data_IF_771895654454
#
_entry.id   IF_771895654454
#
_cell.length_a   1.000
_cell.length_b   1.000
_cell.length_c   1.000
_cell.angle_alpha   90.00
_cell.angle_beta   90.00
_cell.angle_gamma   90.00
#
_symmetry.space_group_name_H-M   'P 1'
#
loop_
_entity.id
_entity.type
_entity.pdbx_description
1 polymer ?
#
# COMPACT_ATOMS: atom_id res chain seq x y z
N UNK A 1 -2.58 5.88 12.58
CA UNK A 1 -2.09 7.59 12.79
C UNK A 1 -1.23 7.18 11.61
N UNK A 2 -0.52 8.63 11.46
CA UNK A 2 -0.02 8.72 10.17
C UNK A 2 2.07 9.04 10.77
N UNK A 3 3.02 8.29 10.66
CA UNK A 3 4.11 8.27 10.89
C UNK A 3 4.90 8.88 9.74
N UNK A 4 6.37 9.18 9.92
CA UNK A 4 7.21 9.82 9.23
C UNK A 4 7.38 8.98 7.78
N UNK A 5 6.92 7.77 7.42
CA UNK A 5 6.94 7.24 6.03
C UNK A 5 5.47 6.21 5.94
N UNK A 6 4.32 6.20 6.59
CA UNK A 6 3.32 6.05 5.86
C UNK A 6 2.14 6.00 7.21
N UNK A 7 1.28 5.32 6.63
CA UNK A 7 -0.04 4.33 7.90
C UNK A 7 0.25 3.44 8.42
N UNK A 8 -0.07 3.26 9.81
CA UNK A 8 0.65 2.34 10.48
C UNK A 8 -0.87 1.91 11.33
N UNK A 9 -1.19 0.28 11.32
CA UNK A 9 -2.78 -0.07 12.48
C UNK A 9 -2.47 -1.15 12.33
N UNK A 10 -3.29 -1.82 13.30
CA UNK A 10 -3.32 -3.64 13.42
C UNK A 10 -4.57 -3.87 12.05
N UNK A 11 -4.17 -4.59 11.19
CA UNK A 11 -5.13 -5.16 9.82
C UNK A 11 -6.45 -5.53 10.55
N UNK A 12 -7.53 -4.93 9.97
CA UNK A 12 -9.26 -5.36 10.66
C UNK A 12 -9.32 -4.50 11.77
N UNK A 13 -8.56 -3.35 12.49
CA UNK A 13 -9.05 -2.76 13.77
C UNK A 13 -8.91 -1.51 13.30
N UNK A 14 -7.30 -0.46 13.34
CA UNK A 14 -6.75 0.36 12.60
C UNK A 14 -6.75 0.32 11.09
N UNK A 15 -5.52 -0.88 10.64
CA UNK A 15 -5.52 -0.80 9.32
C UNK A 15 -6.83 -1.72 8.61
N UNK A 16 -8.01 -0.88 8.69
CA UNK A 16 -9.34 -1.37 7.99
C UNK A 16 -9.07 -1.04 6.32
N UNK A 17 -10.21 -1.99 5.92
CA UNK A 17 -9.92 -1.95 4.45
C UNK A 17 -10.53 -0.51 3.50
N UNK A 18 -11.62 -0.12 4.92
CA UNK A 18 -12.13 1.52 4.30
C UNK A 18 -11.15 2.53 4.09
N UNK A 19 -10.17 2.28 5.27
CA UNK A 19 -8.84 3.00 5.47
C UNK A 19 -8.02 3.14 4.12
N UNK A 20 -7.52 1.89 4.19
CA UNK A 20 -6.82 1.09 2.56
C UNK A 20 -7.38 1.87 1.12
N UNK A 21 -8.61 2.04 1.55
CA UNK A 21 -9.50 2.32 -0.19
C UNK A 21 -8.89 4.39 -0.04
N UNK A 22 -9.87 4.89 1.36
CA UNK A 22 -9.63 5.87 1.20
C UNK A 22 -8.16 6.76 0.88
N UNK A 23 -6.71 5.34 1.28
CA UNK A 23 -5.73 5.89 1.24
C UNK A 23 -5.21 6.00 -0.36
N UNK A 24 -5.62 4.79 -1.30
CA UNK A 24 -5.94 4.71 -2.46
C UNK A 24 -6.60 5.90 -3.19
N UNK A 25 -7.59 6.11 -2.73
CA UNK A 25 -8.33 7.35 -3.57
C UNK A 25 -7.57 8.48 -3.15
N UNK A 26 -6.69 8.78 -2.49
CA UNK A 26 -5.76 10.04 -1.97
C UNK A 26 -4.29 10.16 -2.55
N UNK A 27 -3.89 8.89 -2.51
CA UNK A 27 -2.68 8.64 -3.53
C UNK A 27 -3.15 8.73 -5.06
N UNK A 28 -4.20 8.41 -5.47
CA UNK A 28 -4.59 8.02 -6.88
C UNK A 28 -4.91 9.65 -7.10
N UNK A 29 -5.71 10.25 -6.59
CA UNK A 29 -5.82 11.76 -7.23
C UNK A 29 -4.37 12.83 -7.69
N UNK A 30 -3.68 12.33 -6.91
CA UNK A 30 -2.27 13.38 -7.21
C UNK A 30 -1.49 12.18 -8.49
N UNK A 31 -1.11 10.96 -7.92
CA UNK A 31 -0.40 10.23 -8.96
C UNK A 31 -1.11 9.67 -10.42
N UNK A 32 -1.17 9.96 -11.47
CA UNK A 32 -1.08 9.19 -12.64
C UNK A 32 -1.27 7.74 -12.77
N UNK A 33 0.33 7.12 -11.83
CA UNK A 33 0.29 5.80 -11.99
C UNK A 33 1.39 4.98 -10.60
N UNK A 34 0.48 4.57 -10.27
CA UNK A 34 1.33 3.86 -8.83
C UNK A 34 1.42 2.42 -8.80
N UNK A 35 2.56 2.35 -8.35
CA UNK A 35 3.08 0.74 -8.27
C UNK A 35 2.55 -0.03 -6.93
N UNK A 36 2.04 -0.74 -6.80
CA UNK A 36 1.77 -1.29 -5.53
C UNK A 36 2.43 -2.92 -5.23
N UNK A 37 3.10 -2.89 -3.77
CA UNK A 37 3.55 -4.97 -3.60
C UNK A 37 2.80 -5.06 -1.96
N UNK A 38 3.08 -6.11 -1.67
CA UNK A 38 3.16 -6.37 -0.49
C UNK A 38 4.16 -7.91 0.15
N UNK A 39 3.99 -7.71 1.43
CA UNK A 39 4.51 -8.53 2.39
C UNK A 39 4.01 -9.87 2.16
N UNK A 40 4.48 -10.93 2.86
CA UNK A 40 3.66 -12.24 2.82
C UNK A 40 2.68 -12.38 3.87
N UNK A 41 2.62 -11.42 4.49
CA UNK A 41 1.30 -11.50 5.53
C UNK A 41 -0.26 -11.88 4.48
N UNK A 42 -1.16 -12.74 5.60
CA UNK A 42 -2.63 -12.74 5.23
C UNK A 42 -3.38 -11.44 4.37
N UNK A 43 -3.20 -10.67 5.57
CA UNK A 43 -4.22 -9.14 5.48
C UNK A 43 -3.48 -8.36 4.47
N UNK A 44 -1.95 -8.75 3.77
CA UNK A 44 -1.55 -8.21 2.59
C UNK A 44 -2.66 -7.47 1.51
N UNK A 45 -3.16 -8.95 1.30
CA UNK A 45 -4.14 -8.89 -0.21
C UNK A 45 -5.17 -8.18 0.13
N UNK A 46 -5.84 -8.54 1.33
CA UNK A 46 -7.10 -7.73 1.47
C UNK A 46 -6.68 -6.24 1.85
N UNK A 47 -5.58 -5.83 2.23
CA UNK A 47 -5.28 -4.29 1.71
C UNK A 47 -4.84 -3.68 0.17
N UNK A 48 -3.91 -5.25 -0.13
CA UNK A 48 -4.00 -4.16 -1.37
C UNK A 48 -4.87 -4.46 -2.51
N UNK A 49 -6.13 -5.09 -2.42
CA UNK A 49 -7.26 -5.17 -2.95
C UNK A 49 -7.84 -3.70 -2.82
N UNK A 50 -7.64 -3.23 -1.71
CA UNK A 50 -8.57 -2.07 -0.87
C UNK A 50 -7.86 -0.72 -1.57
N UNK A 51 -6.62 -0.88 -1.56
CA UNK A 51 -5.56 0.27 -2.19
C UNK A 51 -5.90 0.35 -3.31
N UNK A 52 -5.89 -0.95 -3.78
CA UNK A 52 -6.21 -0.77 -5.68
C UNK A 52 -7.39 -0.24 -6.01
N UNK A 53 -8.49 -0.79 -5.53
CA UNK A 53 -9.57 0.19 -5.70
C UNK A 53 -9.69 1.13 -5.49
N UNK A 54 -9.61 1.54 -4.70
CA UNK A 54 -8.93 3.24 -4.09
C UNK A 54 -8.54 3.89 -5.02
N UNK A 55 -7.06 3.74 -5.89
CA UNK A 55 -6.13 4.01 -6.98
C UNK A 55 -7.15 4.17 -8.35
N UNK A 56 -7.72 3.14 -8.88
CA UNK A 56 -8.28 2.41 -9.87
C UNK A 56 -9.99 4.05 -9.91
N UNK A 57 -10.45 3.80 -8.74
CA UNK A 57 -11.75 4.73 -8.55
C UNK A 57 -11.43 5.94 -8.71
N UNK A 58 -10.50 6.45 -8.21
CA UNK A 58 -9.33 8.53 -8.48
C UNK A 58 -9.34 8.78 -9.67
N UNK A 59 -9.35 7.26 -10.70
CA UNK A 59 -8.29 7.34 -12.34
C UNK A 59 -6.97 7.36 -12.28
N UNK A 60 -6.56 6.50 -11.59
CA UNK A 60 -5.07 6.50 -11.34
C UNK A 60 -4.91 4.83 -11.89
N UNK A 61 -3.92 4.59 -12.77
CA UNK A 61 -3.46 3.48 -13.31
C UNK A 61 -2.66 2.68 -12.11
N UNK A 62 -3.47 1.52 -11.39
CA UNK A 62 -3.03 0.41 -10.72
C UNK A 62 -1.56 -0.44 -11.32
N UNK A 63 -0.53 -0.82 -10.86
CA UNK A 63 0.57 -1.53 -11.51
C UNK A 63 0.87 -2.79 -10.20
N UNK A 64 0.09 -3.92 -10.15
CA UNK A 64 0.54 -5.08 -8.80
C UNK A 64 1.60 -5.40 -9.32
N UNK A 65 2.62 -5.75 -8.29
CA UNK A 65 3.50 -6.62 -8.44
C UNK A 65 3.19 -7.70 -7.56
N UNK A 66 2.63 -7.43 -6.66
CA UNK A 66 2.25 -8.56 -5.67
C UNK A 66 2.61 -8.76 -4.35
N UNK A 67 3.66 -10.20 -3.92
CA UNK A 67 3.61 -10.40 -3.01
C UNK A 67 5.02 -10.21 -3.51
N UNK A 68 5.99 -9.04 -2.62
CA UNK A 68 7.70 -8.93 -2.88
C UNK A 68 8.53 -8.31 -2.05
N UNK A 69 9.52 -8.58 -1.68
CA UNK A 69 10.18 -8.02 -0.65
C UNK A 69 9.95 -6.43 -1.08
N UNK A 70 10.32 -5.65 0.19
CA UNK A 70 10.62 -4.22 0.41
C UNK A 70 11.51 -3.89 -0.96
N UNK A 71 12.83 -4.03 -0.91
CA UNK A 71 14.02 -4.11 -1.86
C UNK A 71 13.68 -4.16 -3.21
N UNK A 72 13.08 -5.03 -3.65
CA UNK A 72 12.19 -5.25 -5.05
C UNK A 72 11.09 -4.76 -5.17
N UNK A 73 10.40 -3.75 -4.92
CA UNK A 73 9.46 -2.65 -4.67
C UNK A 73 10.29 -1.49 -4.78
N UNK A 74 11.12 -1.21 -3.88
CA UNK A 74 12.02 0.22 -4.10
C UNK A 74 12.99 -0.33 -5.30
N UNK A 75 13.59 -1.23 -5.58
CA UNK A 75 14.03 -0.74 -7.25
C UNK A 75 12.94 -0.47 -8.05
N UNK A 76 11.62 -1.32 -8.61
CA UNK A 76 10.70 -1.06 -9.49
C UNK A 76 10.15 0.33 -9.32
N UNK A 77 10.31 0.99 -8.24
CA UNK A 77 10.04 2.51 -8.14
C UNK A 77 10.49 3.77 -8.89
N UNK A 78 11.83 3.21 -9.13
CA UNK A 78 12.88 3.95 -9.88
C UNK A 78 12.18 4.64 -11.42
N UNK A 79 11.09 3.45 -11.68
CA UNK A 79 10.42 3.42 -13.49
C UNK A 79 8.74 4.19 -12.84
N UNK A 80 8.21 4.38 -11.63
CA UNK A 80 7.42 4.94 -11.37
C UNK A 80 7.30 6.06 -10.83
N UNK A 81 6.17 6.90 -10.78
CA UNK A 81 5.88 8.55 -10.27
C UNK A 81 5.53 8.43 -8.46
N UNK A 82 5.00 7.00 -8.32
CA UNK A 82 4.79 6.62 -6.58
C UNK A 82 4.97 4.89 -6.84
N UNK A 83 5.16 4.52 -5.32
CA UNK A 83 5.04 3.14 -5.26
C UNK A 83 4.41 2.79 -3.82
N UNK A 84 3.63 2.18 -3.64
CA UNK A 84 3.25 1.50 -2.42
C UNK A 84 3.29 0.00 -1.97
N UNK A 85 4.11 0.20 -0.58
CA UNK A 85 4.61 -0.75 -0.07
C UNK A 85 3.59 -1.38 1.18
N UNK A 86 2.97 -2.08 1.21
CA UNK A 86 2.05 -2.86 2.02
C UNK A 86 2.64 -3.87 3.32
N UNK A 87 3.21 -3.63 4.05
CA UNK A 87 4.27 -4.10 4.95
C UNK A 87 4.05 -3.99 6.56
N UNK A 88 4.18 -5.15 7.10
CA UNK A 88 4.65 -4.84 8.90
C UNK A 88 6.22 -4.25 9.44
N UNK A 89 6.98 -4.41 8.04
CA UNK A 89 8.59 -4.55 8.47
C UNK A 89 8.50 -5.47 9.39
N UNK A 90 9.58 -5.09 10.73
CA UNK A 90 9.67 -5.45 12.12
C UNK A 90 8.90 -5.80 13.02
N UNK A 91 7.06 -5.35 12.99
CA UNK A 91 6.56 -5.20 13.92
C UNK A 91 5.42 -6.91 14.33
N UNK A 92 5.87 -7.02 15.92
CA UNK A 92 5.39 -8.04 16.05
C UNK A 92 3.41 -8.08 15.66
N UNK A 93 3.28 -9.60 15.52
CA UNK A 93 1.86 -9.38 15.50
C UNK A 93 1.12 -9.03 13.88
N UNK A 94 -0.53 -8.67 14.32
CA UNK A 94 -1.11 -8.03 13.26
C UNK A 94 -0.84 -7.08 12.31
N UNK A 95 0.12 -6.40 12.65
CA UNK A 95 0.35 -4.70 12.88
C UNK A 95 0.46 -4.16 11.23
N UNK A 96 0.17 -4.06 10.13
CA UNK A 96 0.54 -3.07 8.71
C UNK A 96 1.02 -1.73 9.09
N UNK A 97 1.59 -1.38 7.89
CA UNK A 97 2.30 -0.42 7.16
C UNK A 97 2.40 -0.13 5.87
N UNK A 98 1.27 1.09 5.59
CA UNK A 98 1.08 1.36 4.04
C UNK A 98 2.08 2.74 3.81
N UNK A 99 3.10 2.37 2.93
CA UNK A 99 4.44 3.57 3.01
C UNK A 99 4.61 3.73 1.16
N UNK A 100 4.15 5.23 1.39
CA UNK A 100 4.84 5.39 -0.10
C UNK A 100 6.58 5.28 0.15
N UNK A 101 7.67 4.40 -1.28
CA UNK A 101 8.68 4.33 -1.45
C UNK A 101 9.16 5.42 -2.61
#
# INVERSE_FOLDING_TARGET
MFGSSGVRGIANMEMTPRLALNFGLAVGSIYPEVVVGHDPRISGEMIEHAVVAGLLSSGSKAVKLGMVPTPTLALASKNYGCSIMITASHNPGPVHRVENL
#
